data_IF_080813258063
#
_entry.id   IF_080813258063
#
_cell.length_a   1.000
_cell.length_b   1.000
_cell.length_c   1.000
_cell.angle_alpha   90.00
_cell.angle_beta   90.00
_cell.angle_gamma   90.00
#
_symmetry.space_group_name_H-M   'P 1'
#
loop_
_entity.id
_entity.type
_entity.pdbx_description
1 polymer ?
#
# COMPACT_ATOMS: atom_id res chain seq x y z
N UNK A 1 -4.18 21.95 -3.59
CA UNK A 1 -4.11 21.00 -3.42
C UNK A 1 -3.52 19.65 -2.21
N UNK A 2 -4.86 19.03 -1.91
CA UNK A 2 -4.57 17.93 -0.52
C UNK A 2 -3.68 16.90 -0.71
N UNK A 3 -2.41 18.01 0.29
CA UNK A 3 -1.29 17.05 1.38
C UNK A 3 -2.03 15.86 2.07
N UNK A 4 -3.10 15.75 2.46
CA UNK A 4 -3.52 14.63 3.24
C UNK A 4 -3.52 13.56 2.45
N UNK A 5 -3.51 13.17 1.17
CA UNK A 5 -3.48 12.25 1.51
C UNK A 5 -2.02 11.52 1.12
N UNK A 6 -0.91 12.43 0.83
CA UNK A 6 0.67 11.94 0.72
C UNK A 6 0.91 11.75 2.57
N UNK A 7 0.18 12.11 3.51
CA UNK A 7 0.47 11.73 4.89
C UNK A 7 -0.42 10.58 5.36
N UNK A 8 -1.67 10.35 4.67
CA UNK A 8 -2.36 9.27 4.74
C UNK A 8 -1.49 7.92 4.19
N UNK A 9 -0.91 7.96 2.30
CA UNK A 9 -0.54 7.21 2.68
C UNK A 9 0.84 6.49 2.87
N UNK A 10 1.54 7.89 3.59
CA UNK A 10 2.94 7.50 4.28
C UNK A 10 2.24 6.39 5.74
N UNK A 11 1.37 7.31 6.39
CA UNK A 11 0.76 6.28 7.92
C UNK A 11 0.36 5.05 7.57
N UNK A 12 -0.29 4.74 6.09
CA UNK A 12 -0.46 3.54 6.03
C UNK A 12 0.70 2.45 5.94
N UNK A 13 1.80 3.11 5.19
CA UNK A 13 3.33 2.33 4.86
C UNK A 13 4.00 2.25 6.04
N UNK A 14 3.62 3.03 7.15
CA UNK A 14 4.17 2.91 8.19
C UNK A 14 3.79 1.90 9.20
N UNK A 15 2.52 1.71 9.07
CA UNK A 15 1.65 0.57 9.70
C UNK A 15 1.93 -0.64 9.62
N UNK A 16 1.72 -0.75 8.36
CA UNK A 16 2.28 -2.07 7.33
C UNK A 16 3.49 -2.51 7.65
N UNK A 17 4.61 -1.75 7.76
CA UNK A 17 6.54 -2.16 8.40
C UNK A 17 6.02 -2.13 10.10
N UNK A 18 5.22 -1.24 10.99
CA UNK A 18 5.01 -1.96 12.17
C UNK A 18 4.41 -3.45 11.94
N UNK A 19 3.19 -3.62 11.02
CA UNK A 19 3.07 -4.89 11.40
C UNK A 19 3.79 -5.89 10.53
N UNK A 20 4.68 -5.86 9.56
CA UNK A 20 5.76 -6.19 9.32
C UNK A 20 6.29 -6.88 10.31
N UNK A 21 6.64 -6.07 11.25
CA UNK A 21 7.88 -5.75 12.30
C UNK A 21 7.40 -7.28 13.33
N UNK A 22 6.25 -6.95 13.75
CA UNK A 22 5.46 -7.73 14.60
C UNK A 22 5.25 -9.24 14.41
N UNK A 23 4.81 -9.10 12.69
CA UNK A 23 5.22 -10.64 12.69
C UNK A 23 6.61 -11.65 12.55
N UNK A 24 7.34 -10.55 12.28
CA UNK A 24 8.90 -10.76 12.28
C UNK A 24 9.42 -11.11 14.06
N UNK A 25 8.79 -10.66 14.94
CA UNK A 25 9.31 -10.60 15.94
C UNK A 25 8.63 -12.15 16.71
N UNK A 26 7.40 -12.36 16.10
CA UNK A 26 6.62 -13.88 16.54
C UNK A 26 7.77 -14.54 16.12
N UNK A 27 8.85 -14.93 14.99
CA UNK A 27 9.75 -16.19 14.20
C UNK A 27 10.81 -15.55 15.11
N UNK A 28 10.97 -14.62 16.13
CA UNK A 28 12.24 -15.06 16.86
C UNK A 28 13.65 -14.36 15.88
N UNK A 29 13.02 -13.84 15.01
CA UNK A 29 14.29 -13.03 13.99
C UNK A 29 14.05 -11.55 14.75
N UNK A 30 15.63 -10.78 13.86
CA UNK A 30 15.54 -9.23 14.21
C UNK A 30 14.57 -8.32 13.60
N UNK A 31 13.75 -8.21 14.82
CA UNK A 31 12.55 -7.10 14.51
C UNK A 31 12.68 -5.81 13.55
N UNK A 32 14.14 -5.39 13.70
CA UNK A 32 14.47 -4.88 11.74
C UNK A 32 13.92 -5.24 11.07
N UNK A 33 14.68 -6.37 10.97
CA UNK A 33 14.77 -7.01 9.17
C UNK A 33 12.98 -7.08 9.54
N UNK A 34 12.37 -7.47 10.14
CA UNK A 34 10.75 -7.44 10.00
C UNK A 34 10.13 -6.35 9.25
N UNK A 35 10.69 -4.99 10.13
CA UNK A 35 9.82 -3.74 9.40
C UNK A 35 10.82 -3.25 8.36
N UNK A 36 11.87 -3.78 7.99
CA UNK A 36 12.73 -3.91 6.68
C UNK A 36 11.74 -4.27 5.77
N UNK A 37 11.35 -5.56 5.89
CA UNK A 37 10.64 -6.69 4.96
C UNK A 37 9.05 -6.03 4.95
N UNK A 38 8.46 -5.63 6.09
CA UNK A 38 7.35 -5.42 6.07
C UNK A 38 6.93 -3.64 4.97
N UNK A 39 8.43 -2.69 5.78
CA UNK A 39 7.94 -1.38 4.86
C UNK A 39 8.59 -1.75 3.61
N UNK A 40 9.63 -2.16 3.32
CA UNK A 40 9.85 -2.62 1.62
C UNK A 40 8.35 -3.23 1.22
N UNK A 41 8.03 -4.06 1.47
CA UNK A 41 6.90 -5.12 1.00
C UNK A 41 5.68 -3.76 0.48
N UNK A 42 5.45 -2.85 1.66
CA UNK A 42 4.52 -1.84 1.26
C UNK A 42 4.83 -0.98 0.44
N UNK A 43 6.17 -0.47 0.88
CA UNK A 43 6.02 0.45 -0.24
C UNK A 43 6.57 -0.16 -2.10
N UNK A 44 7.05 -1.43 -1.89
CA UNK A 44 6.49 -2.54 -3.51
C UNK A 44 5.16 -2.36 -3.86
N UNK A 45 4.27 -2.70 -2.85
CA UNK A 45 3.23 -3.26 -3.16
C UNK A 45 2.12 -1.66 -3.47
N UNK A 46 2.70 -0.60 -2.90
CA UNK A 46 1.78 0.48 -3.30
C UNK A 46 2.84 0.86 -4.98
N UNK A 47 4.15 0.70 -5.42
CA UNK A 47 4.53 0.52 -6.65
C UNK A 47 3.41 -0.37 -7.19
N UNK A 48 3.38 -1.36 -7.04
CA UNK A 48 2.94 -2.54 -7.99
C UNK A 48 1.55 -1.86 -8.25
N UNK A 49 0.22 -1.23 -7.09
CA UNK A 49 -0.86 -0.59 -7.33
C UNK A 49 -0.37 -0.30 -8.01
N UNK A 50 0.33 1.62 -8.02
CA UNK A 50 0.41 2.29 -8.99
C UNK A 50 1.24 1.96 -10.38
N UNK A 51 1.66 0.94 -10.72
CA UNK A 51 2.01 0.52 -11.93
C UNK A 51 1.22 -0.67 -12.45
N UNK A 52 0.33 -1.44 -12.04
CA UNK A 52 -0.97 -1.84 -12.59
C UNK A 52 -1.90 -1.11 -12.86
N UNK A 53 -2.24 0.07 -12.37
CA UNK A 53 -3.02 1.56 -12.63
C UNK A 53 -4.38 1.23 -12.14
N UNK A 54 -4.85 2.12 -12.32
CA UNK A 54 -6.51 1.46 -11.91
C UNK A 54 -6.87 1.44 -13.46
N UNK A 55 -7.00 -0.11 -13.80
CA UNK A 55 -7.69 -0.81 -14.56
C UNK A 55 -8.81 0.52 -14.93
N UNK A 56 -8.85 1.53 -15.72
CA UNK A 56 -10.38 2.20 -16.03
C UNK A 56 -11.08 1.23 -16.34
N UNK A 57 -12.25 1.00 -15.19
CA UNK A 57 -13.33 0.49 -15.28
C UNK A 57 -14.02 1.50 -16.74
N UNK A 58 -13.92 0.93 -18.18
CA UNK A 58 -14.54 1.04 -19.06
C UNK A 58 -15.79 1.88 -18.88
N UNK A 59 -16.22 3.26 -18.91
CA UNK A 59 -17.27 3.69 -18.34
C UNK A 59 -18.33 2.57 -19.05
N UNK A 60 -19.22 1.60 -18.47
CA UNK A 60 -20.71 1.00 -18.90
C UNK A 60 -21.69 2.58 -18.54
N UNK A 61 -21.47 3.57 -19.23
CA UNK A 61 -22.61 4.84 -19.34
C UNK A 61 -22.47 5.67 -20.70
N UNK A 62 -22.55 4.38 -21.83
CA UNK A 62 -22.81 5.05 -22.60
C UNK A 62 -24.38 4.48 -23.11
N UNK A 63 -25.01 3.99 -22.59
CA UNK A 63 -26.78 3.20 -22.48
C UNK A 63 -27.50 3.91 -21.99
N UNK A 64 -28.15 5.42 -22.47
CA UNK A 64 -29.43 5.55 -22.30
C UNK A 64 -29.21 7.01 -22.51
N UNK A 65 -29.45 7.10 -23.54
CA UNK A 65 -29.87 8.47 -24.37
C UNK A 65 -30.38 8.10 -25.95
N UNK A 66 -32.04 8.29 -25.99
CA UNK A 66 -33.15 8.10 -26.72
C UNK A 66 -33.34 7.06 -26.87
#
# INVERSE_FOLDING_TARGET
>A
MSNSYFYFALAVGVALGAWGSYMAERRNRSKNLGFLLGFLFGVIGLIIIMLLGTKKNQDFSEGQKN
#
